data_IF_512155426185
#
_entry.id   IF_512155426185
#
_cell.length_a   1.000
_cell.length_b   1.000
_cell.length_c   1.000
_cell.angle_alpha   90.00
_cell.angle_beta   90.00
_cell.angle_gamma   90.00
#
_symmetry.space_group_name_H-M   'P 1'
#
loop_
_entity.id
_entity.type
_entity.pdbx_description
1 polymer ?
#
# COMPACT_ATOMS: atom_id res chain seq x y z
N UNK A 1 24.56 -2.68 7.00
CA UNK A 1 24.55 -2.75 5.24
C UNK A 1 23.77 -3.63 4.33
N UNK A 2 22.72 -2.53 3.59
CA UNK A 2 21.98 -3.57 3.09
C UNK A 2 22.98 -3.54 1.53
N UNK A 3 22.79 -4.65 1.09
CA UNK A 3 23.33 -5.00 -0.39
C UNK A 3 23.51 -3.83 -1.40
N UNK A 4 25.06 -3.66 -1.98
CA UNK A 4 25.01 -2.83 -3.32
C UNK A 4 24.40 -2.89 -4.43
N UNK A 5 23.61 -2.14 -5.20
CA UNK A 5 23.88 -1.56 -6.25
C UNK A 5 23.54 -3.06 -7.73
N UNK A 6 22.60 -3.56 -7.80
CA UNK A 6 22.38 -4.59 -8.99
C UNK A 6 21.79 -4.35 -9.44
N UNK A 7 21.81 -2.79 -9.77
CA UNK A 7 20.68 -2.39 -10.92
C UNK A 7 20.93 -0.58 -11.48
N UNK A 8 22.11 -0.47 -10.81
CA UNK A 8 22.63 0.93 -11.12
C UNK A 8 21.76 2.62 -10.56
N UNK A 9 20.10 1.60 -10.57
CA UNK A 9 19.40 2.64 -10.04
C UNK A 9 20.03 3.44 -8.07
N UNK A 10 20.94 4.32 -8.55
CA UNK A 10 20.73 4.94 -7.11
C UNK A 10 19.51 5.10 -6.65
N UNK A 11 19.17 4.39 -4.92
CA UNK A 11 17.97 5.02 -4.98
C UNK A 11 18.00 6.69 -4.54
N UNK A 12 16.45 6.91 -5.10
CA UNK A 12 15.83 8.51 -5.47
C UNK A 12 16.33 9.22 -3.80
N UNK A 13 16.46 8.26 -2.85
CA UNK A 13 15.92 8.79 -1.45
C UNK A 13 17.29 7.79 -0.47
N UNK A 14 18.09 8.85 -0.06
CA UNK A 14 19.15 7.71 1.39
C UNK A 14 18.07 7.95 2.25
N UNK A 15 17.53 6.86 2.31
CA UNK A 15 16.89 6.69 4.15
C UNK A 15 17.37 5.62 4.97
N UNK A 16 18.11 5.92 5.84
CA UNK A 16 19.09 5.18 6.64
C UNK A 16 18.28 5.09 8.11
N UNK A 17 17.06 4.41 8.12
CA UNK A 17 16.57 3.88 9.62
C UNK A 17 17.27 3.89 10.57
N UNK A 18 18.77 3.20 10.37
CA UNK A 18 19.21 2.76 11.77
C UNK A 18 20.01 3.60 12.19
N UNK A 19 20.15 4.78 11.82
CA UNK A 19 20.88 6.04 12.22
C UNK A 19 19.93 7.10 12.42
N UNK A 20 18.63 7.52 11.62
CA UNK A 20 17.72 8.18 11.68
C UNK A 20 16.62 7.96 12.67
N UNK A 21 16.39 6.88 13.18
CA UNK A 21 15.04 5.97 13.98
C UNK A 21 15.63 5.83 15.29
N UNK A 22 14.72 5.82 16.51
CA UNK A 22 15.38 5.42 17.60
C UNK A 22 15.22 3.98 17.39
N UNK A 23 16.27 3.45 18.69
CA UNK A 23 16.32 1.68 18.20
C UNK A 23 15.14 0.98 18.25
N UNK A 24 14.31 2.00 19.46
CA UNK A 24 12.92 1.57 19.92
C UNK A 24 12.24 1.09 18.68
N UNK A 25 11.96 2.09 17.75
CA UNK A 25 10.56 2.68 16.64
C UNK A 25 11.41 1.88 15.33
N UNK A 26 12.95 1.52 15.26
CA UNK A 26 13.24 0.75 14.07
C UNK A 26 12.59 0.07 13.51
N UNK A 27 12.31 -0.83 13.80
CA UNK A 27 11.28 -2.01 13.88
C UNK A 27 9.67 -1.71 12.98
N UNK A 28 9.28 -0.44 13.36
CA UNK A 28 7.93 -0.05 13.35
C UNK A 28 7.82 0.59 12.19
N UNK A 29 9.04 1.58 12.05
CA UNK A 29 9.40 2.38 10.75
C UNK A 29 9.64 1.47 9.47
N UNK A 30 10.13 0.06 10.02
CA UNK A 30 10.43 -0.81 8.74
C UNK A 30 9.62 -1.44 8.30
N UNK A 31 8.46 -1.75 9.10
CA UNK A 31 7.18 -2.55 8.84
C UNK A 31 6.54 -1.78 8.00
N UNK A 32 6.56 -0.08 8.11
CA UNK A 32 5.62 0.60 7.51
C UNK A 32 6.31 0.90 5.94
N UNK A 33 7.54 0.75 5.99
CA UNK A 33 8.21 0.98 4.56
C UNK A 33 7.88 -0.02 3.46
N UNK A 34 8.50 -1.63 4.36
CA UNK A 34 7.85 -2.64 3.34
C UNK A 34 6.03 -2.62 3.29
N UNK A 35 5.37 -2.10 3.89
CA UNK A 35 3.75 -2.30 3.49
C UNK A 35 3.61 -1.41 2.25
N UNK A 36 4.74 -0.14 2.59
CA UNK A 36 4.59 0.94 1.26
C UNK A 36 5.33 0.59 0.23
N UNK A 37 5.82 -0.57 -0.36
CA UNK A 37 6.40 -1.29 -0.91
C UNK A 37 5.21 -1.92 -1.52
N UNK A 38 4.80 -2.74 -0.65
CA UNK A 38 3.96 -3.78 -0.69
C UNK A 38 2.15 -3.28 -1.59
N UNK A 39 2.02 -2.22 -1.25
CA UNK A 39 1.56 -0.96 -1.88
C UNK A 39 1.42 -0.61 -3.28
N UNK A 40 2.77 -0.53 -3.06
CA UNK A 40 2.86 -0.20 -4.54
C UNK A 40 3.33 -1.58 -5.65
N UNK A 41 3.93 -2.56 -5.03
CA UNK A 41 3.78 -3.65 -5.83
C UNK A 41 2.46 -4.03 -6.45
N UNK A 42 1.77 -4.03 -5.34
CA UNK A 42 0.09 -4.34 -5.74
C UNK A 42 -0.41 -3.56 -6.76
N UNK A 43 -0.29 -2.05 -6.78
CA UNK A 43 -0.90 -1.22 -7.91
C UNK A 43 0.11 -1.79 -8.93
N UNK A 44 0.96 -2.10 -9.36
CA UNK A 44 1.73 -2.73 -10.43
C UNK A 44 1.26 -3.58 -10.99
N UNK A 45 0.94 -4.86 -10.10
CA UNK A 45 0.12 -5.73 -10.31
C UNK A 45 -0.96 -5.82 -10.82
N UNK A 46 -1.79 -4.51 -10.19
CA UNK A 46 -3.12 -4.45 -10.45
C UNK A 46 -3.03 -3.97 -12.32
N UNK A 47 -2.59 -3.15 -12.99
CA UNK A 47 -2.36 -2.80 -13.80
C UNK A 47 -1.68 -3.50 -15.01
N UNK A 48 -0.96 -5.03 -14.32
CA UNK A 48 -1.34 -6.08 -14.97
C UNK A 48 -2.17 -6.99 -15.22
N UNK A 49 -3.10 -7.29 -14.12
CA UNK A 49 -4.70 -7.89 -14.08
C UNK A 49 -5.54 -7.05 -15.40
N UNK A 50 -5.37 -5.83 -14.96
CA UNK A 50 -6.21 -4.53 -15.88
C UNK A 50 -5.40 -4.73 -17.66
N UNK A 51 -4.98 -5.16 -17.67
CA UNK A 51 -4.30 -5.81 -18.94
C UNK A 51 -4.79 -7.45 -19.68
N UNK A 52 -4.42 -8.25 -18.29
CA UNK A 52 -5.36 -9.05 -18.83
C UNK A 52 -6.45 -9.01 -19.20
N UNK A 53 -7.67 -8.35 -18.19
CA UNK A 53 -8.27 -7.83 -18.25
C UNK A 53 -8.97 -7.21 -20.04
N UNK A 54 -7.97 -6.45 -20.47
CA UNK A 54 -8.17 -5.72 -21.65
C UNK A 54 -8.21 -6.65 -22.84
N UNK A 55 -7.17 -7.43 -22.81
CA UNK A 55 -7.22 -8.52 -24.14
C UNK A 55 -7.88 -9.67 -24.04
N UNK A 56 -8.66 -10.18 -22.38
CA UNK A 56 -9.86 -10.81 -22.94
C UNK A 56 -10.98 -10.94 -23.12
N UNK A 57 -11.53 -9.52 -22.02
CA UNK A 57 -12.96 -9.36 -22.05
C UNK A 57 -13.46 -7.93 -22.71
N UNK A 58 -11.98 -7.07 -23.75
CA UNK A 58 -11.89 -6.07 -24.31
C UNK A 58 -12.29 -4.57 -23.25
N UNK A 59 -12.36 -4.91 -21.48
CA UNK A 59 -12.37 -4.05 -21.06
C UNK A 59 -11.28 -3.16 -20.73
N UNK A 60 -11.33 -2.36 -21.86
CA UNK A 60 -10.19 -1.08 -21.67
C UNK A 60 -10.14 -0.09 -20.84
N UNK A 61 -11.75 0.37 -20.47
CA UNK A 61 -11.59 1.46 -19.29
C UNK A 61 -11.16 1.13 -17.82
N UNK A 62 -11.38 -0.42 -18.05
CA UNK A 62 -10.40 -1.18 -16.58
C UNK A 62 -9.01 -0.86 -16.41
N UNK A 63 -8.29 -0.61 -17.76
CA UNK A 63 -6.96 -0.55 -17.90
C UNK A 63 -6.59 0.72 -17.69
N UNK A 64 -7.37 1.55 -18.25
CA UNK A 64 -6.80 3.39 -18.27
C UNK A 64 -7.18 4.09 -16.33
N UNK A 65 -8.22 3.26 -16.29
CA UNK A 65 -7.97 3.90 -14.28
C UNK A 65 -7.37 3.05 -13.53
N UNK A 66 -6.91 1.79 -14.19
CA UNK A 66 -5.84 1.14 -13.00
C UNK A 66 -4.59 1.69 -13.29
N UNK A 67 -3.87 2.55 -14.74
CA UNK A 67 -2.96 3.37 -14.77
C UNK A 67 -2.95 4.41 -14.24
N UNK A 68 -4.15 4.82 -14.25
CA UNK A 68 -4.26 6.35 -13.47
C UNK A 68 -4.08 6.27 -12.10
N UNK A 69 -4.84 5.19 -11.31
CA UNK A 69 -3.88 4.71 -9.95
C UNK A 69 -3.05 4.24 -9.06
N UNK A 70 -1.99 3.96 -10.62
CA UNK A 70 -0.72 3.54 -10.14
C UNK A 70 -0.10 4.91 -10.34
N UNK A 71 -0.41 5.84 -11.05
CA UNK A 71 0.35 7.03 -11.43
C UNK A 71 0.00 8.41 -9.75
N UNK A 72 -1.27 7.90 -9.45
CA UNK A 72 -1.79 8.47 -8.41
C UNK A 72 -1.72 8.63 -7.14
N UNK A 73 -1.41 7.27 -6.99
CA UNK A 73 -1.50 6.71 -5.62
C UNK A 73 0.02 6.69 -5.21
N UNK A 74 0.56 5.93 -6.29
CA UNK A 74 2.39 5.93 -5.78
C UNK A 74 2.75 7.04 -5.01
N UNK A 75 2.73 7.96 -5.74
CA UNK A 75 3.64 9.41 -5.15
C UNK A 75 2.56 9.85 -4.00
N UNK A 76 1.44 9.86 -4.05
CA UNK A 76 0.86 10.40 -3.12
C UNK A 76 0.85 9.34 -1.76
N UNK A 77 0.46 8.02 -1.86
CA UNK A 77 0.80 7.20 -0.99
C UNK A 77 2.46 8.04 0.06
N UNK A 78 3.22 7.42 -0.71
CA UNK A 78 4.60 8.18 -0.54
C UNK A 78 4.28 9.59 0.60
N UNK A 79 3.82 10.74 -0.26
CA UNK A 79 4.30 12.16 0.59
C UNK A 79 3.19 12.25 2.01
N UNK A 80 2.19 11.43 1.46
CA UNK A 80 1.19 11.78 2.67
C UNK A 80 1.28 11.05 3.69
N UNK A 81 1.24 9.60 3.83
CA UNK A 81 1.30 9.11 4.68
C UNK A 81 2.67 8.39 5.53
N UNK A 82 3.22 7.75 4.52
CA UNK A 82 5.25 7.08 4.50
C UNK A 82 5.88 8.28 5.09
N UNK A 83 5.76 9.44 4.21
CA UNK A 83 6.57 10.14 5.23
C UNK A 83 6.27 11.11 6.11
N UNK A 84 5.52 11.49 6.45
CA UNK A 84 4.60 11.83 7.89
C UNK A 84 4.86 10.87 8.94
N UNK A 85 4.28 9.80 8.54
CA UNK A 85 4.68 8.31 9.35
C UNK A 85 6.07 8.32 10.23
N UNK A 86 6.83 8.49 8.84
CA UNK A 86 8.75 8.71 9.14
C UNK A 86 9.20 10.28 10.06
N UNK A 87 8.37 11.11 9.52
CA UNK A 87 9.27 11.74 10.09
C UNK A 87 8.64 12.27 11.66
N UNK A 88 7.45 11.74 12.47
CA UNK A 88 6.67 11.41 13.21
C UNK A 88 7.81 10.66 13.83
N UNK A 89 8.17 9.28 13.81
CA UNK A 89 9.23 8.50 14.12
C UNK A 89 10.58 9.28 14.61
N UNK A 90 11.09 9.68 14.12
CA UNK A 90 11.97 10.74 13.75
C UNK A 90 12.23 11.82 15.17
N UNK A 91 11.54 12.09 14.56
CA UNK A 91 11.42 13.94 15.57
C UNK A 91 10.72 13.36 16.83
N UNK A 92 9.46 12.80 17.22
CA UNK A 92 8.79 12.41 18.07
C UNK A 92 7.36 13.43 18.16
N UNK A 93 6.89 13.97 16.87
CA UNK A 93 6.27 14.94 17.07
C UNK A 93 5.21 14.32 16.88
N UNK A 94 4.02 14.57 17.71
CA UNK A 94 3.03 14.24 18.01
C UNK A 94 1.74 14.80 16.58
N UNK A 95 2.43 16.14 16.06
CA UNK A 95 1.57 16.41 15.12
C UNK A 95 1.56 16.00 13.84
N UNK A 96 2.90 15.07 13.50
CA UNK A 96 3.12 14.76 12.31
C UNK A 96 2.20 12.92 12.84
N UNK A 97 2.51 12.59 13.67
CA UNK A 97 1.50 11.34 14.16
C UNK A 97 -0.07 11.65 13.87
N UNK A 98 -0.67 12.61 14.36
CA UNK A 98 -1.89 13.07 14.02
C UNK A 98 -2.34 12.96 12.34
N UNK A 99 -1.54 13.74 11.42
CA UNK A 99 -1.89 13.58 9.97
C UNK A 99 -1.22 12.06 9.57
N UNK A 100 -0.24 11.70 9.94
CA UNK A 100 -0.13 10.07 9.62
C UNK A 100 -1.73 9.02 9.82
N UNK A 101 -2.38 9.25 10.94
CA UNK A 101 -3.06 8.34 11.43
C UNK A 101 -4.59 8.90 10.77
N UNK A 102 -4.73 10.26 10.12
CA UNK A 102 -5.79 10.68 9.54
C UNK A 102 -5.76 10.09 8.08
N UNK A 103 -4.90 10.25 7.18
CA UNK A 103 -4.42 10.21 5.73
C UNK A 103 -3.74 8.28 5.38
N UNK A 104 -3.36 7.98 6.76
CA UNK A 104 -3.32 6.37 6.73
C UNK A 104 -4.59 5.12 6.85
N UNK A 105 -5.52 6.15 7.77
CA UNK A 105 -6.96 5.79 8.03
C UNK A 105 -7.64 5.86 6.15
N UNK A 106 -7.53 6.84 5.68
CA UNK A 106 -8.14 6.82 4.23
C UNK A 106 -7.37 5.78 3.01
N UNK A 107 -6.15 6.09 3.63
CA UNK A 107 -5.55 4.54 2.95
C UNK A 107 -6.33 3.22 3.07
N UNK A 108 -6.39 3.15 4.13
CA UNK A 108 -7.03 1.86 4.71
C UNK A 108 -8.52 1.51 4.13
N UNK A 109 -9.26 2.72 4.38
CA UNK A 109 -10.56 2.33 3.46
C UNK A 109 -10.57 2.46 2.03
N UNK A 110 -9.41 3.01 1.71
CA UNK A 110 -8.94 2.84 -0.07
C UNK A 110 -9.43 1.63 -0.16
N UNK A 111 -7.80 1.09 0.36
CA UNK A 111 -7.31 -0.64 0.72
C UNK A 111 -8.47 -1.55 0.41
N UNK A 112 -9.22 -1.14 1.20
CA UNK A 112 -11.04 -1.98 1.41
C UNK A 112 -11.80 -2.23 0.17
N UNK A 113 -11.40 -0.54 -0.33
CA UNK A 113 -12.39 -0.54 -1.81
C UNK A 113 -12.43 -1.33 -2.85
N UNK A 114 -10.48 -1.44 -2.75
CA UNK A 114 -9.67 -1.87 -4.11
C UNK A 114 -9.77 -3.23 -3.78
N UNK A 115 -10.20 -4.24 -2.87
CA UNK A 115 -9.68 -5.39 -2.24
C UNK A 115 -11.18 -5.84 -2.78
N UNK A 116 -12.46 -4.99 -2.38
CA UNK A 116 -13.80 -5.60 -2.81
C UNK A 116 -13.60 -5.46 -4.64
N UNK A 117 -13.30 -4.38 -5.10
CA UNK A 117 -13.23 -4.05 -6.66
C UNK A 117 -14.35 -3.88 -7.27
N UNK A 118 -15.00 -2.84 -6.70
CA UNK A 118 -16.47 -1.99 -7.99
C UNK A 118 -16.05 -2.39 -9.64
N UNK A 119 -17.09 -2.78 -9.84
CA UNK A 119 -16.87 -3.10 -11.21
C UNK A 119 -16.78 -1.92 -12.35
N UNK A 120 -15.92 -1.91 -13.16
CA UNK A 120 -15.68 0.09 -13.94
C UNK A 120 -14.62 0.47 -13.03
N UNK A 121 -14.38 0.09 -11.79
CA UNK A 121 -13.98 1.05 -10.48
C UNK A 121 -11.66 1.11 -10.84
N UNK A 122 -11.85 0.12 -11.79
CA UNK A 122 -10.07 0.14 -12.56
C UNK A 122 -9.34 -0.74 -11.25
N UNK A 123 -10.05 -1.62 -10.51
CA UNK A 123 -8.73 -2.38 -9.25
C UNK A 123 -9.80 -3.85 -9.83
N UNK A 124 -8.56 -4.62 -9.47
CA UNK A 124 -8.46 -6.52 -9.59
C UNK A 124 -9.04 -6.54 -8.66
N UNK A 125 -10.39 -6.69 -8.00
CA UNK A 125 -10.98 -6.85 -6.21
C UNK A 125 -11.79 -8.73 -6.91
N UNK A 126 -12.13 -8.77 -5.48
CA UNK A 126 -12.90 -10.05 -5.28
C UNK A 126 -14.05 -10.59 -6.53
N UNK A 127 -15.00 -8.71 -6.53
CA UNK A 127 -15.97 -9.16 -7.73
C UNK A 127 -15.22 -9.18 -8.78
N UNK A 128 -14.32 -8.56 -9.28
CA UNK A 128 -13.83 -8.58 -10.66
C UNK A 128 -13.34 -9.85 -11.33
N UNK A 129 -12.60 -10.70 -9.83
CA UNK A 129 -11.67 -11.70 -9.93
C UNK A 129 -12.90 -12.79 -10.43
N UNK A 130 -14.26 -12.93 -9.50
CA UNK A 130 -15.18 -13.87 -9.64
C UNK A 130 -16.18 -13.84 -10.56
N UNK A 131 -16.39 -12.63 -11.66
CA UNK A 131 -16.53 -12.12 -13.12
C UNK A 131 -15.96 -13.23 -13.68
N UNK A 132 -14.52 -13.29 -14.14
CA UNK A 132 -13.92 -14.06 -14.79
C UNK A 132 -14.22 -15.43 -15.03
N UNK A 133 -14.81 -16.29 -14.18
CA UNK A 133 -14.78 -17.90 -14.14
C UNK A 133 -16.06 -17.64 -14.86
N UNK A 134 -15.76 -18.30 -16.24
CA UNK A 134 -17.00 -18.35 -17.33
C UNK A 134 -16.53 -19.64 -17.99
N UNK A 135 -15.69 -20.78 -17.54
CA UNK A 135 -15.84 -22.21 -17.65
C UNK A 135 -14.97 -22.03 -19.04
N UNK A 136 -14.65 -20.72 -19.62
CA UNK A 136 -13.31 -20.94 -20.48
C UNK A 136 -11.92 -20.99 -19.92
N UNK A 137 -10.73 -21.72 -20.42
CA UNK A 137 -9.83 -22.08 -20.28
C UNK A 137 -9.54 -20.42 -20.09
N UNK A 138 -9.35 -19.52 -21.41
CA UNK A 138 -8.77 -18.31 -20.97
C UNK A 138 -9.57 -17.18 -19.42
N UNK A 139 -10.89 -17.50 -19.21
CA UNK A 139 -11.44 -17.15 -18.44
C UNK A 139 -10.85 -17.83 -17.00
N UNK A 140 -10.87 -19.03 -16.93
CA UNK A 140 -10.23 -19.48 -15.53
C UNK A 140 -9.25 -18.90 -15.34
N UNK A 141 -7.59 -19.32 -16.28
CA UNK A 141 -6.25 -18.34 -16.43
C UNK A 141 -6.42 -16.84 -15.58
N UNK A 142 -7.33 -16.18 -16.39
CA UNK A 142 -6.99 -14.52 -15.56
C UNK A 142 -8.00 -14.43 -14.63
N UNK A 143 -9.29 -15.11 -13.96
CA UNK A 143 -9.82 -15.61 -12.85
C UNK A 143 -8.76 -15.57 -11.52
N UNK A 144 -7.61 -16.84 -11.68
CA UNK A 144 -7.17 -17.31 -11.12
C UNK A 144 -5.84 -16.07 -10.68
N UNK A 145 -5.42 -14.98 -11.77
CA UNK A 145 -4.54 -13.63 -11.71
C UNK A 145 -4.86 -13.15 -11.08
N UNK A 146 -6.78 -12.73 -11.38
CA UNK A 146 -7.05 -11.11 -10.78
C UNK A 146 -7.60 -11.88 -9.28
N UNK A 147 -7.79 -13.33 -8.88
CA UNK A 147 -7.86 -13.39 -7.84
C UNK A 147 -6.80 -13.20 -6.70
N UNK A 148 -5.42 -14.02 -7.28
CA UNK A 148 -4.34 -13.80 -6.16
C UNK A 148 -4.21 -12.12 -6.15
N UNK A 149 -4.36 -11.22 -7.06
CA UNK A 149 -4.30 -9.62 -6.42
C UNK A 149 -4.78 -9.03 -5.37
N UNK A 150 -6.25 -9.70 -5.67
CA UNK A 150 -7.31 -9.78 -5.15
C UNK A 150 -6.98 -9.64 -3.11
N UNK A 151 -6.66 -11.32 -3.18
CA UNK A 151 -5.91 -11.85 -2.15
C UNK A 151 -4.89 -10.50 -1.50
N UNK A 152 -4.08 -10.02 -2.65
CA UNK A 152 -3.11 -9.50 -2.16
C UNK A 152 -3.79 -8.01 -1.69
N UNK A 153 -4.62 -7.47 -1.77
CA UNK A 153 -5.71 -6.41 -1.66
C UNK A 153 -5.69 -6.27 -0.04
N UNK A 154 -6.67 -7.59 0.12
CA UNK A 154 -7.44 -8.35 1.73
C UNK A 154 -5.75 -8.49 2.24
N UNK A 155 -5.05 -8.88 2.18
CA UNK A 155 -3.70 -8.81 2.95
C UNK A 155 -2.97 -7.84 3.37
N UNK A 156 -3.18 -6.53 2.46
CA UNK A 156 -2.90 -5.10 2.43
C UNK A 156 -3.75 -4.41 3.08
N UNK A 157 -5.21 -4.78 3.34
CA UNK A 157 -6.10 -4.04 4.15
C UNK A 157 -5.73 -4.59 5.61
N UNK A 158 -5.27 -6.01 6.10
CA UNK A 158 -5.54 -6.31 7.34
C UNK A 158 -4.20 -6.04 7.72
N UNK A 159 -2.64 -5.97 7.06
CA UNK A 159 -1.55 -5.27 7.42
C UNK A 159 -1.86 -3.87 7.70
N UNK A 160 -3.16 -2.70 6.79
CA UNK A 160 -2.67 -1.42 7.45
C UNK A 160 -3.15 -1.44 8.45
N UNK A 161 -4.52 -2.25 9.14
CA UNK A 161 -5.38 -2.22 10.20
C UNK A 161 -4.42 -2.91 11.81
N UNK A 162 -3.46 -3.81 11.15
CA UNK A 162 -2.34 -4.23 12.22
C UNK A 162 -1.34 -3.04 12.37
N UNK A 163 -1.24 -2.07 11.73
CA UNK A 163 0.01 -1.17 11.12
C UNK A 163 -0.46 -0.06 12.38
N UNK A 164 -1.71 0.48 11.98
CA UNK A 164 -2.61 1.50 12.59
C UNK A 164 -3.01 1.23 13.91
N UNK A 165 -3.11 0.23 14.49
CA UNK A 165 -3.06 -0.41 15.76
C UNK A 165 -1.98 -0.26 16.34
N UNK A 166 -0.69 -0.80 16.23
CA UNK A 166 0.31 -0.85 16.16
C UNK A 166 1.03 0.38 17.01
N UNK A 167 1.20 1.39 15.77
CA UNK A 167 1.55 2.54 15.88
C UNK A 167 0.58 3.40 16.62
N UNK A 168 -0.55 3.62 16.90
CA UNK A 168 -1.42 4.19 18.11
C UNK A 168 -1.63 3.73 19.47
N UNK A 169 -0.96 2.59 19.43
CA UNK A 169 -0.91 1.76 20.72
C UNK A 169 0.52 2.22 21.55
N UNK A 170 1.46 2.65 20.48
CA UNK A 170 2.85 3.39 20.86
C UNK A 170 2.66 4.85 21.01
N UNK A 171 2.15 5.38 20.10
CA UNK A 171 1.81 6.99 20.47
C UNK A 171 1.32 7.29 21.67
N UNK A 172 0.49 5.95 22.00
CA UNK A 172 -0.63 6.36 23.47
C UNK A 172 0.76 5.84 24.61
N UNK A 173 1.56 4.88 24.26
CA UNK A 173 2.04 4.56 25.45
C UNK A 173 2.90 5.90 25.62
N UNK A 174 3.61 6.41 24.43
CA UNK A 174 4.49 7.53 24.80
C UNK A 174 3.71 8.71 25.28
N UNK A 175 2.18 8.91 25.19
CA UNK A 175 1.57 9.88 25.59
C UNK A 175 1.20 10.32 26.86
N UNK A 176 2.02 8.97 27.99
CA UNK A 176 1.99 9.63 29.42
C UNK A 176 3.51 10.64 29.60
N UNK A 177 3.81 11.03 28.75
CA UNK A 177 5.10 11.97 28.40
C UNK A 177 4.41 13.67 27.69
N UNK A 178 3.05 13.65 27.60
CA UNK A 178 2.78 15.01 27.48
C UNK A 178 2.93 16.32 28.13
N UNK A 179 4.19 15.94 29.05
CA UNK A 179 5.03 16.82 29.83
C UNK A 179 5.92 17.38 29.15
N UNK A 180 6.35 16.97 28.21
CA UNK A 180 7.61 17.35 26.50
C UNK A 180 6.61 18.02 25.98
N UNK A 181 5.98 19.03 25.99
CA UNK A 181 5.48 20.12 25.08
C UNK A 181 6.08 21.09 25.48
#
# INVERSE_FOLDING_TARGET
PLPENCCGLEPCFYQDINIEIPVDFQSVVRHLYYLWIFHTLLMVANVFGAILLAAVYNNFGMLGVSILYALLFTPFSFLCWYRPGYKAFRNDSSFNFMVFFFIFFFQFVVTVVQAIGVPGGGTCGIIVALRCFDSSVSGIITGLIILSIACGYCIAAILDLLLITKIHRIYRSTGASMAKA
#
